data_IF_031505095499
#
_entry.id   IF_031505095499
#
_cell.length_a   1.000
_cell.length_b   1.000
_cell.length_c   1.000
_cell.angle_alpha   90.00
_cell.angle_beta   90.00
_cell.angle_gamma   90.00
#
_symmetry.space_group_name_H-M   'P 1'
#
loop_
_entity.id
_entity.type
_entity.pdbx_description
1 polymer ?
#
# COMPACT_ATOMS: atom_id res chain seq x y z
N UNK A 1 11.31 89.48 -51.99
CA UNK A 1 11.82 88.01 -52.06
C UNK A 1 11.37 87.41 -50.97
N UNK A 2 10.51 86.27 -50.35
CA UNK A 2 10.75 85.59 -49.31
C UNK A 2 11.60 84.25 -49.16
N UNK A 3 12.18 83.96 -47.91
CA UNK A 3 13.22 83.28 -48.03
C UNK A 3 12.33 82.27 -47.12
N UNK A 4 12.34 80.90 -47.52
CA UNK A 4 11.69 79.89 -47.16
C UNK A 4 12.81 79.03 -46.61
N UNK A 5 12.29 78.98 -44.68
CA UNK A 5 13.28 78.22 -43.96
C UNK A 5 13.09 76.54 -44.22
N UNK A 6 13.70 76.29 -44.74
CA UNK A 6 13.33 74.36 -44.19
C UNK A 6 13.39 74.12 -43.03
N UNK A 7 12.57 73.39 -42.50
CA UNK A 7 12.67 72.69 -41.10
C UNK A 7 13.21 71.20 -41.32
N UNK A 8 14.23 70.76 -41.42
CA UNK A 8 14.54 69.28 -41.19
C UNK A 8 14.28 68.87 -40.10
N UNK A 9 13.30 67.80 -40.13
CA UNK A 9 13.06 67.17 -38.89
C UNK A 9 13.69 65.98 -38.14
N UNK A 10 14.14 66.44 -37.24
CA UNK A 10 15.06 65.10 -36.38
C UNK A 10 14.45 64.03 -36.10
N UNK A 11 14.45 62.83 -36.75
CA UNK A 11 13.76 61.64 -36.37
C UNK A 11 14.95 61.52 -35.16
N UNK A 12 14.30 61.06 -34.11
CA UNK A 12 14.71 60.35 -32.96
C UNK A 12 14.70 59.31 -33.33
N UNK A 13 15.69 58.46 -33.24
CA UNK A 13 15.81 56.82 -33.04
C UNK A 13 15.61 56.76 -31.69
N UNK A 14 14.30 55.74 -31.55
CA UNK A 14 13.64 55.44 -30.36
C UNK A 14 14.69 54.30 -29.96
N UNK A 15 15.38 54.28 -28.55
CA UNK A 15 16.41 54.00 -28.19
C UNK A 15 16.05 52.31 -27.94
N UNK A 16 17.13 51.62 -28.58
CA UNK A 16 16.68 50.10 -28.41
C UNK A 16 16.42 49.75 -26.73
N UNK A 17 16.98 50.43 -25.64
CA UNK A 17 16.69 50.53 -24.82
C UNK A 17 15.22 50.63 -23.97
N UNK A 18 14.25 51.28 -25.19
CA UNK A 18 12.92 51.55 -24.62
C UNK A 18 12.41 50.50 -24.98
N UNK A 19 13.00 49.42 -26.04
CA UNK A 19 11.81 48.81 -26.38
C UNK A 19 11.96 47.43 -25.14
N UNK A 20 13.45 47.13 -24.86
CA UNK A 20 14.05 45.94 -23.98
C UNK A 20 13.54 45.64 -22.60
N UNK A 21 13.06 47.14 -21.62
CA UNK A 21 12.54 46.89 -20.68
C UNK A 21 10.74 46.53 -20.71
N UNK A 22 10.22 46.79 -21.87
CA UNK A 22 9.05 46.45 -21.34
C UNK A 22 8.95 44.56 -21.53
N UNK A 23 10.04 44.42 -22.00
CA UNK A 23 10.20 42.79 -22.90
C UNK A 23 10.82 42.10 -21.63
N UNK A 24 11.89 42.40 -20.68
CA UNK A 24 12.17 41.67 -19.84
C UNK A 24 11.45 42.18 -18.70
N UNK A 25 10.61 43.14 -18.38
CA UNK A 25 9.41 43.19 -17.30
C UNK A 25 8.23 41.68 -17.51
N UNK A 26 8.34 41.65 -18.93
CA UNK A 26 7.44 40.43 -19.27
C UNK A 26 8.06 39.11 -19.04
N UNK A 27 9.56 39.01 -19.21
CA UNK A 27 9.91 37.52 -19.14
C UNK A 27 10.21 37.10 -17.24
N UNK A 28 9.92 38.32 -16.79
CA UNK A 28 9.85 38.33 -15.27
C UNK A 28 8.67 38.20 -14.53
N UNK A 29 7.47 38.63 -15.67
CA UNK A 29 6.16 38.21 -15.12
C UNK A 29 5.77 36.92 -15.22
N UNK A 30 6.14 36.42 -16.21
CA UNK A 30 5.88 34.43 -16.72
C UNK A 30 7.20 34.37 -15.88
N UNK A 31 8.52 34.18 -15.10
CA UNK A 31 8.95 33.68 -14.29
C UNK A 31 8.22 33.30 -13.01
N UNK A 32 7.87 34.96 -12.44
CA UNK A 32 7.29 34.57 -10.96
C UNK A 32 5.71 33.69 -11.42
N UNK A 33 4.89 33.92 -12.69
CA UNK A 33 4.01 32.65 -12.71
C UNK A 33 4.51 31.33 -13.02
N UNK A 34 5.38 30.74 -13.32
CA UNK A 34 5.86 29.53 -13.32
C UNK A 34 6.43 28.85 -12.15
N UNK A 35 6.70 29.46 -11.00
CA UNK A 35 7.52 29.27 -10.16
C UNK A 35 6.47 29.25 -8.89
N UNK A 36 5.43 30.06 -9.55
CA UNK A 36 4.38 30.46 -8.40
C UNK A 36 3.40 28.99 -8.77
N UNK A 37 3.33 28.52 -10.23
CA UNK A 37 2.45 27.42 -10.32
C UNK A 37 3.45 25.92 -10.12
N UNK A 38 4.63 26.09 -9.90
CA UNK A 38 6.03 24.49 -9.54
C UNK A 38 5.14 24.84 -7.83
N UNK A 39 5.30 26.29 -7.32
CA UNK A 39 5.51 26.30 -5.70
C UNK A 39 3.51 25.34 -5.39
N UNK A 40 2.74 25.77 -5.76
CA UNK A 40 1.34 25.45 -5.93
C UNK A 40 1.66 23.77 -6.13
N UNK A 41 1.89 23.33 -7.42
CA UNK A 41 2.21 21.77 -7.29
C UNK A 41 2.87 21.16 -6.03
N UNK A 42 3.96 21.76 -5.60
CA UNK A 42 4.48 21.06 -4.37
C UNK A 42 3.85 21.18 -3.27
N UNK A 43 3.21 22.31 -3.02
CA UNK A 43 2.06 22.11 -2.09
C UNK A 43 0.61 21.60 -2.08
N UNK A 44 0.56 21.16 -2.86
CA UNK A 44 -0.80 20.29 -3.76
C UNK A 44 -0.18 19.09 -3.66
N UNK A 45 0.82 18.58 -4.05
CA UNK A 45 1.46 17.44 -3.53
C UNK A 45 1.21 16.99 -2.06
N UNK A 46 -0.34 16.61 -1.95
CA UNK A 46 -0.62 15.78 -0.62
C UNK A 46 0.43 15.09 -0.29
N UNK A 47 0.29 16.09 1.00
CA UNK A 47 2.16 15.34 1.99
C UNK A 47 2.26 13.76 1.53
N UNK A 48 3.10 13.50 1.21
CA UNK A 48 3.49 11.70 1.18
C UNK A 48 3.05 11.29 2.13
N UNK A 49 1.67 10.63 2.50
CA UNK A 49 1.30 9.74 3.82
C UNK A 49 2.62 9.00 3.34
N UNK A 50 3.37 8.90 4.54
CA UNK A 50 3.94 7.73 4.25
C UNK A 50 2.72 6.10 4.18
N UNK A 51 3.27 5.55 3.32
CA UNK A 51 1.92 3.81 3.34
C UNK A 51 2.59 3.91 4.76
N UNK A 52 1.49 3.14 5.45
CA UNK A 52 1.89 2.63 6.48
C UNK A 52 1.23 0.94 5.95
N UNK A 53 2.20 -0.16 5.83
CA UNK A 53 1.79 -0.92 5.67
C UNK A 53 0.44 -2.04 6.49
N UNK A 54 0.64 -1.25 7.99
CA UNK A 54 0.26 -1.57 9.02
C UNK A 54 -0.71 -0.26 8.97
N UNK A 55 -2.35 -0.60 9.28
CA UNK A 55 -3.24 0.72 9.50
C UNK A 55 -4.12 0.48 11.08
N UNK A 56 -4.15 1.77 11.74
CA UNK A 56 -4.59 1.49 13.06
C UNK A 56 -6.20 1.78 12.59
N UNK A 57 -6.72 0.69 13.83
CA UNK A 57 -8.23 0.70 13.54
C UNK A 57 -8.88 0.81 15.12
N UNK A 58 -9.54 1.92 15.18
CA UNK A 58 -9.35 1.99 16.88
C UNK A 58 -8.13 1.80 17.79
N UNK A 59 -8.62 1.18 18.93
CA UNK A 59 -7.19 0.45 19.51
C UNK A 59 -6.47 -0.53 18.77
N UNK A 60 -6.86 -1.46 17.64
CA UNK A 60 -6.12 -2.31 16.97
C UNK A 60 -5.13 -1.78 15.47
N UNK A 61 -5.04 -3.16 14.98
CA UNK A 61 -4.64 -2.61 13.69
C UNK A 61 -4.63 -3.87 12.01
N UNK A 62 -4.41 -3.47 11.31
CA UNK A 62 -4.45 -4.47 10.08
C UNK A 62 -3.29 -4.22 8.72
N UNK A 63 -2.50 -5.11 9.03
CA UNK A 63 -1.23 -4.75 8.19
C UNK A 63 -1.27 -5.67 6.85
N UNK A 64 -0.51 -5.47 6.04
CA UNK A 64 -0.47 -6.15 4.88
C UNK A 64 0.82 -6.89 4.70
N UNK A 65 1.77 -6.47 5.54
CA UNK A 65 3.47 -7.19 5.64
C UNK A 65 4.29 -6.37 4.49
N UNK A 66 4.83 -7.69 3.87
CA UNK A 66 5.56 -7.06 2.68
C UNK A 66 4.66 -7.56 1.49
N UNK A 67 3.51 -7.93 1.41
CA UNK A 67 2.42 -7.50 -0.02
C UNK A 67 2.22 -5.77 0.01
N UNK A 68 2.41 -5.22 0.87
CA UNK A 68 2.00 -3.85 0.82
C UNK A 68 3.31 -3.07 -0.13
N UNK A 69 4.11 -4.18 -0.40
CA UNK A 69 5.22 -3.54 -0.83
C UNK A 69 5.49 -4.13 -2.58
N UNK A 70 6.18 -3.65 -3.44
CA UNK A 70 7.00 -4.06 -4.39
C UNK A 70 8.52 -3.77 -4.14
N UNK A 71 8.88 -4.66 -4.41
CA UNK A 71 10.61 -5.15 -3.99
C UNK A 71 11.40 -4.25 -5.66
N UNK A 72 11.96 -3.21 -6.06
CA UNK A 72 12.66 -3.28 -7.03
C UNK A 72 14.70 -2.85 -7.07
N UNK A 73 15.39 -3.94 -7.12
CA UNK A 73 16.01 -3.46 -6.49
C UNK A 73 16.33 -3.89 -5.26
N UNK A 74 17.09 -3.05 -4.39
CA UNK A 74 17.64 -2.78 -3.36
C UNK A 74 16.28 -1.33 -2.41
N UNK A 75 14.91 -1.31 -3.42
CA UNK A 75 14.11 -0.25 -2.99
C UNK A 75 12.57 -1.07 -2.69
N UNK A 76 12.35 -0.69 -1.31
CA UNK A 76 10.77 -1.09 -1.41
C UNK A 76 9.25 -0.28 -1.58
N UNK A 77 8.99 -0.18 -2.32
CA UNK A 77 7.80 0.79 -2.88
C UNK A 77 6.55 0.54 -2.92
N UNK A 78 5.83 1.11 -2.08
CA UNK A 78 4.53 0.82 -1.25
C UNK A 78 3.52 0.66 -2.62
N UNK A 79 2.95 -0.23 -2.17
CA UNK A 79 1.66 -1.10 -3.48
C UNK A 79 0.20 -0.17 -3.64
N UNK A 80 -0.27 0.43 -4.49
CA UNK A 80 -1.67 0.87 -4.03
C UNK A 80 -2.45 0.60 -5.37
N UNK A 81 -2.14 -0.83 -6.24
CA UNK A 81 -2.99 -1.46 -6.97
C UNK A 81 -4.40 -2.22 -6.45
N UNK A 82 -5.37 -2.51 -7.30
CA UNK A 82 -6.65 -2.97 -6.71
C UNK A 82 -6.65 -4.01 -6.08
N UNK A 83 -5.68 -5.53 -6.37
CA UNK A 83 -5.57 -6.66 -5.24
C UNK A 83 -5.41 -5.70 -3.80
N UNK A 84 -4.15 -5.29 -3.71
CA UNK A 84 -3.90 -4.43 -2.21
C UNK A 84 -4.94 -3.85 -1.72
N UNK A 85 -5.83 -2.92 -2.41
CA UNK A 85 -6.68 -2.68 -1.68
C UNK A 85 -7.63 -3.21 -1.17
N UNK A 86 -8.14 -4.21 -2.40
CA UNK A 86 -9.12 -5.23 -1.92
C UNK A 86 -8.88 -6.14 -0.56
N UNK A 87 -7.85 -6.55 -0.63
CA UNK A 87 -7.19 -7.78 0.41
C UNK A 87 -7.73 -6.58 2.22
N UNK A 88 -6.58 -5.40 2.10
CA UNK A 88 -6.80 -4.40 2.72
C UNK A 88 -8.08 -4.17 3.57
N UNK A 89 -9.21 -3.17 2.53
CA UNK A 89 -10.87 -3.85 2.88
C UNK A 89 -11.20 -5.74 3.58
N UNK A 90 -10.82 -6.57 3.26
CA UNK A 90 -11.22 -7.88 3.54
C UNK A 90 -10.28 -7.84 5.06
N UNK A 91 -9.36 -7.36 5.09
CA UNK A 91 -8.41 -7.35 6.66
C UNK A 91 -9.45 -6.64 7.45
N UNK A 92 -9.43 -5.55 7.09
CA UNK A 92 -11.09 -4.51 7.87
C UNK A 92 -11.68 -5.24 8.43
N UNK A 93 -12.68 -5.55 7.18
CA UNK A 93 -13.96 -6.80 7.96
C UNK A 93 -13.58 -8.22 9.26
N UNK A 94 -12.27 -8.24 8.43
CA UNK A 94 -12.02 -9.77 9.65
C UNK A 94 -11.53 -9.16 11.03
N UNK A 95 -10.85 -7.87 11.16
CA UNK A 95 -10.60 -7.32 12.27
C UNK A 95 -11.89 -7.05 13.22
N UNK A 96 -12.95 -5.89 12.52
CA UNK A 96 -13.98 -5.73 12.83
C UNK A 96 -15.09 -7.50 13.39
N UNK A 97 -14.70 -8.36 12.67
CA UNK A 97 -15.36 -9.37 13.25
C UNK A 97 -14.68 -10.26 14.57
N UNK A 98 -13.60 -9.93 14.85
CA UNK A 98 -12.80 -10.67 15.63
C UNK A 98 -13.62 -10.70 17.33
N UNK A 99 -14.53 -10.08 17.29
CA UNK A 99 -14.68 -10.14 19.16
C UNK A 99 -14.32 -9.31 19.77
N UNK A 100 -13.00 -8.86 19.69
CA UNK A 100 -11.50 -8.31 20.32
C UNK A 100 -12.35 -7.03 21.35
N UNK A 101 -12.58 -7.16 22.31
CA UNK A 101 -12.64 -5.88 23.59
C UNK A 101 -11.94 -4.40 23.02
N UNK A 102 -12.46 -3.56 23.58
CA UNK A 102 -11.94 -2.30 23.18
C UNK A 102 -11.47 -2.02 21.95
N UNK A 103 -12.35 -2.57 20.68
CA UNK A 103 -11.56 -3.04 19.21
C UNK A 103 -10.35 -2.81 19.03
N UNK A 104 -9.72 -3.95 19.60
CA UNK A 104 -8.26 -4.07 19.88
C UNK A 104 -7.98 -5.22 18.94
N UNK A 105 -8.40 -5.51 18.14
CA UNK A 105 -8.30 -6.46 17.03
C UNK A 105 -6.77 -6.45 16.09
N UNK A 106 -6.06 -7.50 15.74
CA UNK A 106 -5.05 -7.13 15.03
C UNK A 106 -5.43 -8.73 13.48
N UNK A 107 -5.12 -7.74 12.44
CA UNK A 107 -4.93 -9.09 11.45
C UNK A 107 -3.92 -8.74 10.32
N UNK A 108 -3.13 -9.28 10.16
CA UNK A 108 -1.73 -9.03 9.40
C UNK A 108 -1.54 -10.38 8.42
N UNK A 109 -1.25 -10.14 7.33
CA UNK A 109 -1.15 -10.84 6.04
C UNK A 109 0.89 -11.16 6.17
N UNK A 110 0.84 -12.12 6.78
CA UNK A 110 2.30 -13.00 6.90
C UNK A 110 2.79 -13.84 5.62
N UNK A 111 2.06 -14.32 4.87
CA UNK A 111 2.30 -14.70 3.34
C UNK A 111 1.35 -15.04 2.26
N UNK A 112 1.18 -14.87 0.84
CA UNK A 112 0.25 -14.82 0.47
C UNK A 112 1.00 -15.90 -1.36
N UNK A 113 -0.04 -16.29 -1.90
CA UNK A 113 1.03 -17.02 -2.74
C UNK A 113 0.77 -16.09 -4.16
N UNK A 114 1.55 -16.45 -5.43
CA UNK A 114 2.08 -15.90 -6.60
C UNK A 114 1.33 -14.84 -6.96
N UNK A 115 0.13 -15.67 -7.22
CA UNK A 115 -1.26 -15.12 -7.62
C UNK A 115 -2.43 -14.55 -7.03
N UNK A 116 -1.68 -14.06 -5.91
CA UNK A 116 -2.34 -13.09 -4.58
C UNK A 116 -3.98 -13.87 -4.45
N UNK A 117 -4.25 -15.09 -4.32
CA UNK A 117 -5.46 -15.62 -4.17
C UNK A 117 -5.40 -16.25 -3.25
N UNK A 118 -4.34 -16.54 -2.31
CA UNK A 118 -4.34 -17.54 -0.66
C UNK A 118 -3.78 -16.56 0.22
N UNK A 119 -3.79 -16.17 1.14
CA UNK A 119 -3.20 -15.76 2.21
C UNK A 119 -2.68 -16.80 3.44
N UNK A 120 -2.04 -16.61 4.27
CA UNK A 120 -1.79 -16.94 5.50
C UNK A 120 -1.78 -15.64 6.57
N UNK A 121 -2.51 -15.80 7.28
CA UNK A 121 -3.07 -14.64 8.43
C UNK A 121 -2.50 -14.90 9.33
N UNK A 122 -1.72 -13.22 10.05
CA UNK A 122 -2.16 -13.71 11.64
C UNK A 122 -3.15 -13.12 11.99
N UNK A 123 -3.62 -13.23 13.10
CA UNK A 123 -4.76 -12.77 14.24
C UNK A 123 -4.80 -12.81 15.31
N UNK A 124 -5.55 -12.17 15.75
CA UNK A 124 -6.15 -11.89 17.77
C UNK A 124 -6.23 -10.39 18.06
N UNK A 125 -6.63 -10.74 19.44
CA UNK A 125 -6.41 -9.35 20.06
C UNK A 125 -5.17 -8.77 20.86
N UNK A 126 -5.42 -7.67 20.43
CA UNK A 126 -3.39 -7.27 20.87
C UNK A 126 -2.62 -7.47 19.50
N UNK A 127 -2.53 -8.63 19.40
CA UNK A 127 -1.53 -9.46 18.56
C UNK A 127 -2.33 -10.21 17.88
N UNK A 128 -0.74 -10.46 16.76
CA UNK A 128 -1.27 -11.42 15.38
C UNK A 128 -0.66 -12.91 15.79
N UNK A 129 -1.13 -13.25 16.63
CA UNK A 129 -0.32 -14.63 17.32
C UNK A 129 -1.18 -16.22 17.25
N UNK A 130 -2.45 -15.59 16.36
CA UNK A 130 -3.01 -17.24 15.76
C UNK A 130 -3.06 -17.13 14.57
N UNK A 131 -3.28 -18.23 13.62
CA UNK A 131 -2.58 -18.56 12.41
C UNK A 131 -4.26 -18.82 11.61
N UNK A 132 -4.58 -18.30 10.54
CA UNK A 132 -5.79 -18.33 9.81
C UNK A 132 -5.53 -18.42 8.08
N UNK A 133 -6.19 -19.14 7.62
CA UNK A 133 -5.73 -18.93 6.06
C UNK A 133 -6.96 -18.23 5.16
N UNK A 134 -6.87 -17.12 4.40
CA UNK A 134 -7.76 -16.89 3.02
C UNK A 134 -7.88 -17.29 1.82
N UNK A 135 -9.10 -17.23 1.56
CA UNK A 135 -8.89 -18.08 0.05
C UNK A 135 -9.71 -17.34 -0.90
N UNK A 136 -9.07 -16.28 -1.91
CA UNK A 136 -10.69 -15.63 -2.85
C UNK A 136 -10.74 -16.43 -3.43
N UNK A 137 -12.61 -16.57 -3.19
CA UNK A 137 -13.56 -17.45 -4.05
C UNK A 137 -14.25 -16.43 -4.68
N UNK A 138 -15.03 -16.41 -5.77
CA UNK A 138 -16.02 -16.15 -6.71
C UNK A 138 -17.03 -14.83 -5.97
N UNK A 139 -17.34 -15.31 -5.06
CA UNK A 139 -17.93 -14.19 -4.09
C UNK A 139 -17.23 -13.12 -3.23
N UNK A 140 -15.86 -13.11 -3.02
CA UNK A 140 -15.11 -12.38 -2.68
C UNK A 140 -13.90 -13.29 -1.94
N UNK A 141 -13.23 -12.31 -0.90
CA UNK A 141 -12.43 -13.18 0.54
C UNK A 141 -13.10 -13.95 1.21
N UNK A 142 -12.36 -14.97 1.62
CA UNK A 142 -13.27 -16.31 2.62
C UNK A 142 -12.01 -16.16 3.96
N UNK A 143 -11.64 -16.23 5.18
CA UNK A 143 -11.47 -16.75 6.02
C UNK A 143 -11.66 -18.32 5.99
N UNK A 144 -10.83 -19.22 6.17
CA UNK A 144 -10.70 -20.45 6.78
C UNK A 144 -10.17 -20.43 7.92
N UNK A 145 -10.96 -20.20 9.21
CA UNK A 145 -10.65 -20.66 10.48
C UNK A 145 -11.35 -21.95 10.88
N UNK A 146 -10.30 -22.51 11.64
CA UNK A 146 -10.27 -22.85 12.66
C UNK A 146 -9.35 -22.53 13.74
N UNK A 147 -9.21 -22.09 14.83
CA UNK A 147 -8.10 -22.11 15.68
C UNK A 147 -6.94 -23.05 15.80
N UNK A 148 -8.10 -24.34 15.67
CA UNK A 148 -7.35 -25.83 16.27
C UNK A 148 -6.93 -26.22 15.39
N UNK A 149 -6.71 -25.99 14.04
CA UNK A 149 -6.47 -26.88 13.04
C UNK A 149 -4.31 -26.54 13.08
N UNK A 150 -3.83 -25.37 13.78
CA UNK A 150 -2.81 -25.43 13.35
C UNK A 150 -1.96 -25.94 15.19
N UNK A 151 -0.46 -26.65 15.15
CA UNK A 151 0.07 -26.98 16.29
C UNK A 151 0.41 -25.32 16.73
N UNK A 152 1.54 -26.06 17.93
CA UNK A 152 2.37 -25.14 18.70
C UNK A 152 3.73 -24.41 17.93
N UNK A 153 3.88 -24.68 16.76
CA UNK A 153 4.92 -24.40 15.59
C UNK A 153 3.78 -23.59 14.30
N UNK A 154 2.81 -23.51 14.72
CA UNK A 154 1.57 -23.06 13.38
C UNK A 154 2.28 -23.40 11.97
N UNK A 155 1.81 -25.00 12.53
CA UNK A 155 2.15 -26.42 11.39
C UNK A 155 0.59 -26.69 11.18
N UNK A 156 -0.09 -26.31 10.13
CA UNK A 156 -1.59 -26.45 9.72
C UNK A 156 -1.65 -27.91 9.80
N UNK A 157 -3.13 -28.53 10.30
CA UNK A 157 -3.04 -29.76 9.82
C UNK A 157 -3.30 -30.46 8.60
N UNK A 158 -3.04 -31.57 8.10
CA UNK A 158 -2.89 -31.23 6.71
C UNK A 158 -4.66 -31.84 5.90
N UNK A 159 -5.30 -32.35 6.99
CA UNK A 159 -6.55 -32.24 6.88
C UNK A 159 -6.91 -31.06 6.07
N UNK A 160 -6.99 -29.88 6.84
CA UNK A 160 -7.34 -28.27 6.88
C UNK A 160 -6.59 -28.15 5.34
N UNK A 161 -5.53 -28.22 5.05
CA UNK A 161 -4.62 -27.62 4.15
C UNK A 161 -5.34 -28.72 2.35
N UNK A 162 -5.42 -29.96 2.46
CA UNK A 162 -6.03 -30.37 1.32
C UNK A 162 -7.50 -30.06 1.15
N UNK A 163 -8.33 -30.03 2.17
CA UNK A 163 -9.38 -30.06 2.35
C UNK A 163 -10.01 -28.88 1.50
N UNK A 164 -9.18 -27.70 1.81
CA UNK A 164 -9.34 -26.60 1.07
C UNK A 164 -8.34 -25.79 -0.40
N UNK A 165 -7.81 -27.37 -0.28
CA UNK A 165 -6.65 -26.96 -1.40
C UNK A 165 -5.63 -25.92 -1.24
N UNK A 166 -5.17 -25.71 0.36
CA UNK A 166 -4.55 -24.02 0.26
C UNK A 166 -2.97 -24.75 -0.40
N UNK A 167 -2.56 -24.05 -1.21
CA UNK A 167 -1.15 -23.77 -1.51
C UNK A 167 -0.11 -24.28 -0.68
N UNK A 168 0.72 -25.15 -1.53
CA UNK A 168 2.62 -25.29 -0.67
C UNK A 168 2.78 -24.22 -0.68
N UNK A 169 3.03 -23.31 -1.36
CA UNK A 169 3.75 -22.30 -1.51
C UNK A 169 3.45 -21.19 -0.13
N UNK A 170 2.27 -21.46 0.38
CA UNK A 170 2.06 -20.81 2.06
C UNK A 170 2.19 -21.54 2.98
N UNK A 171 1.85 -22.69 2.64
CA UNK A 171 2.26 -24.27 3.48
C UNK A 171 2.68 -25.34 2.98
N UNK A 172 3.83 -25.32 3.15
CA UNK A 172 4.80 -26.31 2.51
C UNK A 172 4.76 -27.45 3.04
N UNK A 173 4.98 -27.37 4.44
CA UNK A 173 4.39 -28.52 5.52
C UNK A 173 3.37 -28.55 6.11
N UNK A 174 2.82 -29.80 6.89
CA UNK A 174 1.87 -29.94 7.26
C UNK A 174 1.56 -31.26 8.35
N UNK A 175 1.22 -30.99 9.37
CA UNK A 175 1.50 -32.06 10.40
C UNK A 175 -0.09 -32.82 10.61
N UNK A 176 -0.25 -34.35 10.88
CA UNK A 176 -1.23 -34.91 11.04
C UNK A 176 -1.12 -35.15 13.01
N UNK A 177 -1.91 -34.85 13.98
CA UNK A 177 -2.33 -34.83 15.29
C UNK A 177 -2.41 -36.21 15.52
N UNK A 178 -1.62 -36.91 16.28
CA UNK A 178 -1.89 -38.45 17.02
C UNK A 178 -1.81 -38.08 18.28
N UNK A 179 -3.02 -39.15 18.88
CA UNK A 179 -3.09 -38.95 20.55
C UNK A 179 -2.91 -40.29 20.73
N UNK A 180 -1.40 -40.29 21.69
CA UNK A 180 -0.94 -41.07 21.95
C UNK A 180 -1.01 -41.45 23.33
N UNK A 181 -2.12 -42.34 24.34
CA UNK A 181 -2.62 -42.32 25.72
C UNK A 181 -2.75 -40.52 25.75
N UNK A 182 -1.97 -40.34 26.90
CA UNK A 182 -2.19 -38.64 27.61
C UNK A 182 -1.19 -38.39 26.82
N UNK A 183 -0.26 -38.71 25.62
CA UNK A 183 0.55 -37.75 25.14
C UNK A 183 0.66 -37.44 23.87
N UNK A 184 0.36 -35.77 23.04
CA UNK A 184 -0.17 -35.42 22.19
C UNK A 184 1.34 -35.76 20.57
N UNK A 185 1.38 -36.17 19.55
CA UNK A 185 2.13 -36.75 18.64
C UNK A 185 1.73 -36.19 17.03
N UNK A 186 2.49 -35.29 17.03
CA UNK A 186 2.17 -34.73 15.18
C UNK A 186 3.41 -35.40 14.14
N UNK A 187 2.94 -36.07 13.19
CA UNK A 187 3.43 -36.62 11.83
C UNK A 187 3.57 -35.22 11.45
N UNK A 188 4.93 -35.04 10.57
CA UNK A 188 5.17 -33.63 9.88
C UNK A 188 4.93 -34.29 8.13
N UNK A 189 4.68 -34.73 7.15
CA UNK A 189 4.62 -33.94 5.53
C UNK A 189 5.01 -32.84 4.86
N UNK A 190 5.85 -33.23 4.48
CA UNK A 190 5.94 -31.73 2.86
C UNK A 190 4.83 -32.11 2.56
N UNK A 191 4.77 -30.79 1.85
CA UNK A 191 3.38 -31.30 0.99
C UNK A 191 3.58 -30.85 -0.77
#
# INVERSE_FOLDING_TARGET
MASTKNRTKSQTKKSQVELLVPVLIGVIAVLMLIVGCLVWKLNCQSPHKPYAATEKIGSGFVSLGSLGFRFEGNRAIARHDASVKEIREFLKKENERSGCKDNNGAVSVIVNTQDEKQLLLGYGCGSTAARMFAVKKEDGWKAISPTNQFNLLDIPSCKMTDENNISKEIAPVCQNEKKDGDNLSYDYRLR
#
